data_IF_001189689437
#
_entry.id   IF_001189689437
#
_cell.length_a   1.000
_cell.length_b   1.000
_cell.length_c   1.000
_cell.angle_alpha   90.00
_cell.angle_beta   90.00
_cell.angle_gamma   90.00
#
_symmetry.space_group_name_H-M   'P 1'
#
loop_
_entity.id
_entity.type
_entity.pdbx_description
1 polymer ?
#
# COMPACT_ATOMS: atom_id res chain seq x y z
N UNK A 1 -13.01 11.63 15.26
CA UNK A 1 -11.59 12.05 14.45
C UNK A 1 -11.64 10.39 13.20
N UNK A 2 -12.74 10.98 12.27
CA UNK A 2 -12.68 10.19 11.12
C UNK A 2 -11.08 9.62 11.05
N UNK A 3 -10.85 7.81 11.53
CA UNK A 3 -9.93 7.39 11.40
C UNK A 3 -9.33 7.85 9.95
N UNK A 4 -8.19 7.97 9.52
CA UNK A 4 -7.80 8.56 8.09
C UNK A 4 -7.59 7.34 7.97
N UNK A 5 -8.15 6.99 6.47
CA UNK A 5 -8.07 5.83 5.81
C UNK A 5 -6.32 5.83 4.66
N UNK A 6 -5.59 6.19 5.28
CA UNK A 6 -4.19 6.28 5.05
C UNK A 6 -3.44 5.27 5.42
N UNK A 7 -2.76 4.94 4.91
CA UNK A 7 -2.14 3.24 4.59
C UNK A 7 -0.64 3.55 5.14
N UNK A 8 0.42 2.58 5.23
CA UNK A 8 1.36 2.83 6.38
C UNK A 8 2.31 3.63 5.40
N UNK A 9 2.20 3.88 4.44
CA UNK A 9 2.79 4.33 3.15
C UNK A 9 2.36 5.76 2.66
N UNK A 10 1.91 6.22 2.93
CA UNK A 10 0.89 7.60 2.81
C UNK A 10 -0.63 7.33 2.09
N UNK A 11 -0.68 6.26 1.00
CA UNK A 11 -1.59 6.14 0.06
C UNK A 11 -2.78 6.05 0.62
N UNK A 12 -3.70 7.00 0.64
CA UNK A 12 -5.43 6.90 0.43
C UNK A 12 -5.88 5.96 0.45
N UNK A 13 -6.66 4.75 1.09
CA UNK A 13 -6.99 3.18 0.88
C UNK A 13 -7.86 3.25 -0.32
N UNK A 14 -8.68 4.77 -0.40
CA UNK A 14 -9.74 5.17 -1.61
C UNK A 14 -8.80 5.13 -2.90
N UNK A 15 -7.71 4.89 -3.33
CA UNK A 15 -7.02 5.64 -4.01
C UNK A 15 -5.75 4.67 -4.48
N UNK A 16 -5.98 3.42 -3.22
CA UNK A 16 -4.98 2.07 -3.48
C UNK A 16 -5.56 1.07 -4.85
N UNK A 17 -5.07 1.01 -5.29
CA UNK A 17 -5.10 -0.05 -6.14
C UNK A 17 -5.29 -1.79 -5.74
N UNK A 18 -4.83 -2.42 -5.02
CA UNK A 18 -4.90 -3.30 -4.08
C UNK A 18 -6.06 -3.44 -3.27
N UNK A 19 -6.45 -2.24 -2.78
CA UNK A 19 -7.69 -2.20 -1.61
C UNK A 19 -8.88 -2.13 -2.89
N UNK A 20 -9.08 -1.07 -3.91
CA UNK A 20 -10.00 -1.42 -4.99
C UNK A 20 -10.25 -2.89 -5.13
N UNK A 21 -9.37 -3.00 -5.90
CA UNK A 21 -9.00 -4.77 -6.33
C UNK A 21 -10.30 -5.65 -5.79
N UNK A 22 -9.63 -5.61 -4.43
CA UNK A 22 -10.46 -6.03 -3.28
C UNK A 22 -11.74 -6.22 -3.08
N UNK A 23 -12.35 -4.63 -2.59
CA UNK A 23 -13.36 -4.50 -1.92
C UNK A 23 -14.03 -4.23 -3.31
N UNK A 24 -14.15 -3.39 -4.35
CA UNK A 24 -14.86 -3.26 -5.67
C UNK A 24 -14.69 -4.19 -7.05
N UNK A 25 -13.48 -5.16 -6.90
CA UNK A 25 -13.54 -6.25 -8.09
C UNK A 25 -12.98 -4.92 -9.22
N UNK A 26 -12.12 -4.29 -9.18
CA UNK A 26 -11.83 -2.68 -10.17
C UNK A 26 -10.84 -3.15 -11.13
N UNK A 27 -11.46 -3.43 -12.46
CA UNK A 27 -10.50 -4.11 -13.48
C UNK A 27 -9.66 -3.28 -13.63
N UNK A 28 -9.38 -1.81 -13.69
CA UNK A 28 -9.08 -0.73 -14.13
C UNK A 28 -7.44 -0.79 -12.86
N UNK A 29 -7.63 -0.81 -11.50
CA UNK A 29 -6.46 -1.02 -10.43
C UNK A 29 -6.33 -2.23 -10.79
N UNK A 30 -6.60 -3.47 -11.40
CA UNK A 30 -6.19 -4.26 -11.09
C UNK A 30 -5.03 -4.37 -12.24
N UNK A 31 -5.20 -4.05 -13.57
CA UNK A 31 -4.23 -3.50 -14.13
C UNK A 31 -3.00 -2.90 -13.96
N UNK A 32 -3.41 -1.87 -13.14
CA UNK A 32 -2.10 -0.97 -12.65
C UNK A 32 -1.03 -2.00 -11.80
N UNK A 33 -1.56 -3.57 -11.10
CA UNK A 33 -0.76 -4.11 -10.38
C UNK A 33 -0.44 -5.67 -10.58
N UNK A 34 -1.12 -5.49 -12.20
CA UNK A 34 -0.28 -7.30 -12.97
C UNK A 34 1.06 -7.60 -12.61
N UNK A 35 1.79 -6.44 -12.94
CA UNK A 35 3.40 -6.35 -12.90
C UNK A 35 3.73 -6.62 -11.56
N UNK A 36 3.42 -5.96 -10.40
CA UNK A 36 3.91 -6.51 -9.49
C UNK A 36 3.52 -7.99 -8.74
N UNK A 37 2.02 -8.37 -9.18
CA UNK A 37 1.50 -9.65 -8.53
C UNK A 37 2.74 -10.71 -10.20
N UNK A 38 3.15 -10.46 -10.97
CA UNK A 38 3.86 -11.24 -11.69
C UNK A 38 5.07 -11.31 -11.06
N UNK A 39 6.10 -10.30 -10.82
CA UNK A 39 7.00 -9.94 -9.82
C UNK A 39 6.76 -10.72 -8.05
N UNK A 40 5.53 -10.53 -8.04
CA UNK A 40 5.87 -11.67 -6.52
C UNK A 40 5.13 -13.04 -6.97
N UNK A 41 5.15 -13.68 -7.82
CA UNK A 41 5.00 -15.30 -8.47
C UNK A 41 3.36 -15.60 -8.12
N UNK A 42 2.18 -14.32 -8.22
CA UNK A 42 0.81 -14.74 -7.41
C UNK A 42 0.39 -15.21 -8.53
N UNK A 43 0.78 -14.85 -10.01
CA UNK A 43 0.27 -14.64 -11.49
C UNK A 43 1.10 -15.60 -12.72
N UNK A 44 0.80 -16.19 -13.54
CA UNK A 44 1.45 -16.43 -14.30
C UNK A 44 2.35 -15.28 -15.06
N UNK A 45 3.20 -15.29 -16.10
CA UNK A 45 3.92 -13.92 -16.80
C UNK A 45 3.11 -13.92 -18.11
N UNK A 46 1.94 -14.66 -18.44
CA UNK A 46 1.41 -14.49 -19.34
C UNK A 46 -0.02 -14.53 -18.85
N UNK A 47 -0.24 -14.10 -17.71
CA UNK A 47 -1.34 -13.70 -16.92
C UNK A 47 -1.99 -12.33 -16.73
N UNK A 48 -3.03 -12.01 -17.11
CA UNK A 48 -3.39 -10.28 -16.85
C UNK A 48 -4.23 -9.68 -15.56
N UNK A 49 -5.02 -9.19 -15.67
CA UNK A 49 -5.85 -8.16 -14.90
C UNK A 49 -7.07 -8.96 -14.50
N UNK A 50 -7.61 -10.06 -15.17
CA UNK A 50 -8.50 -10.86 -14.66
C UNK A 50 -7.55 -12.12 -13.70
N UNK A 51 -6.23 -12.52 -14.10
CA UNK A 51 -5.83 -13.38 -12.93
C UNK A 51 -5.76 -12.59 -11.40
N UNK A 52 -5.26 -11.34 -11.25
CA UNK A 52 -5.35 -10.55 -10.37
C UNK A 52 -6.42 -10.87 -9.27
N UNK A 53 -7.73 -10.37 -10.40
CA UNK A 53 -9.29 -10.37 -9.68
C UNK A 53 -9.45 -11.43 -8.96
N UNK A 54 -9.30 -12.36 -9.26
CA UNK A 54 -9.43 -13.75 -9.48
C UNK A 54 -8.33 -14.48 -7.80
N UNK A 55 -7.42 -14.06 -8.15
CA UNK A 55 -6.95 -14.21 -6.41
C UNK A 55 -7.16 -13.65 -5.29
N UNK A 56 -8.36 -12.27 -5.58
CA UNK A 56 -9.04 -11.97 -4.94
C UNK A 56 -8.14 -11.27 -3.31
N UNK A 57 -6.95 -10.21 -4.05
CA UNK A 57 -5.99 -9.78 -3.03
C UNK A 57 -6.99 -9.33 -1.43
N UNK A 58 -6.87 -9.73 -0.51
CA UNK A 58 -7.49 -9.56 0.90
C UNK A 58 -7.11 -8.59 1.36
N UNK A 59 -7.09 -7.25 0.42
CA UNK A 59 -6.61 -5.98 1.58
C UNK A 59 -7.51 -5.63 1.78
N UNK A 60 -7.65 -5.62 3.08
CA UNK A 60 -9.20 -4.86 3.65
C UNK A 60 -9.05 -3.39 4.59
N UNK A 61 -7.04 -2.73 3.91
CA UNK A 61 -6.70 -1.76 4.05
C UNK A 61 -5.27 -2.10 5.26
N UNK A 62 -4.49 -1.44 5.45
CA UNK A 62 -3.52 -1.51 6.26
C UNK A 62 -3.49 -1.49 7.64
N UNK A 63 -5.07 -0.95 8.57
CA UNK A 63 -4.66 -0.81 9.56
C UNK A 63 -6.22 -1.69 10.33
N UNK A 64 -7.32 -2.15 9.28
CA UNK A 64 -8.35 -2.94 9.39
C UNK A 64 -7.92 -4.59 9.26
N UNK A 65 -6.50 -4.77 8.92
CA UNK A 65 -5.93 -6.57 9.11
C UNK A 65 -6.32 -7.10 10.14
N UNK A 66 -7.29 -8.38 9.66
CA UNK A 66 -7.36 -9.86 10.33
C UNK A 66 -5.70 -10.24 9.77
N UNK A 67 -5.15 -11.17 10.51
CA UNK A 67 -3.67 -12.50 10.03
C UNK A 67 -3.93 -12.73 8.51
N UNK A 68 -4.99 -12.74 8.21
CA UNK A 68 -5.49 -13.41 6.67
C UNK A 68 -4.68 -12.25 5.57
N UNK A 69 -5.57 -10.97 6.14
CA UNK A 69 -5.00 -9.58 5.30
C UNK A 69 -3.76 -9.92 4.55
N UNK A 70 -2.91 -10.38 5.56
CA UNK A 70 -1.63 -9.89 5.76
C UNK A 70 -0.48 -10.38 5.00
N UNK A 71 -1.29 -12.07 4.59
CA UNK A 71 -0.32 -12.70 4.05
C UNK A 71 0.02 -12.85 2.84
N UNK A 72 -1.65 -12.64 2.35
CA UNK A 72 -1.49 -12.54 0.70
C UNK A 72 -1.09 -11.47 -0.28
N UNK A 73 -1.24 -10.19 0.38
CA UNK A 73 -0.84 -8.52 -0.10
C UNK A 73 0.96 -8.29 -0.12
N UNK A 74 1.76 -9.23 0.47
CA UNK A 74 3.03 -8.63 0.73
C UNK A 74 3.57 -7.50 0.60
N UNK A 75 2.99 -6.65 1.61
CA UNK A 75 3.36 -5.14 1.56
C UNK A 75 4.13 -4.73 2.51
N UNK A 76 5.07 -4.57 1.49
CA UNK A 76 6.69 -4.03 2.04
C UNK A 76 6.62 -3.00 3.10
N UNK A 77 6.11 -1.75 3.09
CA UNK A 77 5.90 -0.69 3.75
C UNK A 77 5.08 -1.12 4.80
N UNK A 78 4.27 -2.11 4.67
CA UNK A 78 3.15 -2.20 6.24
C UNK A 78 4.01 -3.39 6.83
N UNK A 79 4.84 -4.12 6.60
CA UNK A 79 5.51 -5.26 6.83
C UNK A 79 6.51 -4.56 7.79
N UNK A 80 7.38 -3.85 7.01
CA UNK A 80 8.43 -2.82 7.67
C UNK A 80 8.16 -1.65 8.53
N UNK A 81 6.60 -1.15 8.68
CA UNK A 81 6.05 -0.63 9.92
C UNK A 81 6.18 -1.28 11.13
N UNK A 82 5.19 -2.78 11.16
CA UNK A 82 5.10 -3.73 11.96
C UNK A 82 6.30 -4.35 12.26
N UNK A 83 7.34 -4.38 11.56
CA UNK A 83 8.62 -4.32 13.01
C UNK A 83 8.92 -3.07 13.50
N UNK A 84 9.46 -2.54 12.75
CA UNK A 84 10.12 -1.09 13.61
C UNK A 84 8.51 -0.64 14.45
N UNK A 85 7.59 -1.74 14.72
CA UNK A 85 6.39 -0.75 15.90
C UNK A 85 6.33 0.41 15.94
N UNK A 86 6.00 1.17 13.99
CA UNK A 86 5.65 2.18 13.96
C UNK A 86 3.91 2.34 12.87
N UNK A 87 3.52 2.96 13.02
CA UNK A 87 2.38 3.34 12.49
C UNK A 87 2.03 4.13 10.95
N UNK A 88 3.23 4.16 10.57
CA UNK A 88 3.12 4.78 9.17
C UNK A 88 4.59 5.37 8.67
N UNK A 89 5.02 5.11 7.79
CA UNK A 89 6.80 5.81 7.16
C UNK A 89 7.38 7.11 8.11
N UNK A 90 6.18 7.64 8.06
CA UNK A 90 6.28 9.25 8.50
C UNK A 90 6.96 9.15 10.06
N UNK A 91 6.64 8.50 10.51
CA UNK A 91 7.39 7.74 11.97
C UNK A 91 8.60 7.85 12.30
N UNK A 92 8.73 6.98 11.01
CA UNK A 92 10.29 6.53 11.24
C UNK A 92 11.48 7.36 10.77
N UNK A 93 12.62 7.39 11.95
CA UNK A 93 13.65 8.05 11.87
C UNK A 93 14.12 8.13 10.43
N UNK A 94 14.62 7.57 9.70
CA UNK A 94 15.11 6.52 8.37
C UNK A 94 14.43 7.65 7.27
N UNK A 95 12.90 8.42 7.73
CA UNK A 95 12.44 8.32 6.35
C UNK A 95 12.83 10.15 6.23
N UNK A 96 12.81 9.74 4.50
CA UNK A 96 12.35 9.08 3.88
C UNK A 96 13.55 8.09 3.21
N UNK A 97 13.52 6.90 3.67
CA UNK A 97 14.88 5.87 3.49
C UNK A 97 14.57 5.38 1.66
N UNK A 98 15.75 4.93 1.37
CA UNK A 98 15.97 4.55 -0.24
C UNK A 98 14.68 4.08 -0.87
N UNK A 99 14.54 2.78 -0.12
CA UNK A 99 13.33 1.79 -0.44
C UNK A 99 11.88 3.08 -0.45
N UNK A 100 11.39 3.77 0.59
CA UNK A 100 10.06 4.62 0.01
C UNK A 100 10.64 5.64 -1.02
N UNK A 101 12.15 6.04 -1.42
CA UNK A 101 12.19 6.76 -2.24
C UNK A 101 11.88 6.01 -3.91
N UNK A 102 12.27 5.18 -3.93
CA UNK A 102 11.80 4.19 -4.76
C UNK A 102 10.14 4.19 -5.20
N UNK A 103 9.51 3.52 -4.39
CA UNK A 103 8.33 3.84 -3.92
C UNK A 103 7.44 4.99 -4.82
N UNK A 104 8.10 6.23 -4.51
CA UNK A 104 7.20 6.97 -4.39
C UNK A 104 7.52 7.64 -6.03
N UNK A 105 8.84 7.53 -6.67
CA UNK A 105 9.39 7.65 -7.65
C UNK A 105 8.38 6.90 -8.79
N UNK A 106 7.45 6.00 -8.69
CA UNK A 106 6.51 4.85 -9.19
C UNK A 106 5.43 6.29 -9.90
N UNK A 107 4.37 5.27 -9.92
CA UNK A 107 2.82 6.01 -10.35
C UNK A 107 2.36 7.54 -9.60
N UNK A 108 1.61 8.42 -9.95
CA UNK A 108 1.26 9.67 -9.42
C UNK A 108 0.67 9.50 -8.09
N UNK A 109 -0.28 8.49 -7.50
CA UNK A 109 -0.60 8.03 -6.50
C UNK A 109 0.70 7.95 -5.66
N UNK A 110 1.81 7.08 -6.08
CA UNK A 110 2.91 6.99 -5.07
C UNK A 110 3.47 8.35 -4.58
N UNK A 111 3.99 9.75 -5.41
CA UNK A 111 4.41 10.46 -5.38
C UNK A 111 3.46 11.28 -4.43
N UNK A 112 2.10 11.19 -4.38
CA UNK A 112 1.05 12.06 -3.95
C UNK A 112 1.19 10.94 -2.48
N UNK A 113 1.57 9.84 -1.95
CA UNK A 113 1.93 9.32 -1.33
C UNK A 113 3.01 9.86 0.00
N UNK A 114 3.74 10.59 -0.59
CA UNK A 114 4.91 10.85 0.16
C UNK A 114 4.69 12.68 0.41
N UNK A 115 4.16 13.73 -0.02
CA UNK A 115 2.86 14.76 0.47
C UNK A 115 2.76 14.03 1.58
N UNK A 116 1.64 13.39 1.58
CA UNK A 116 1.13 12.83 2.77
C UNK A 116 1.85 12.31 3.83
N UNK A 117 2.72 11.56 3.60
CA UNK A 117 3.59 11.28 4.80
C UNK A 117 4.23 12.78 5.75
N UNK A 118 4.69 13.47 4.68
CA UNK A 118 5.48 14.79 5.43
C UNK A 118 4.53 15.41 5.82
N UNK A 119 3.49 15.69 5.37
CA UNK A 119 2.15 16.53 6.12
C UNK A 119 1.88 15.69 7.68
N UNK A 120 1.57 14.00 7.61
CA UNK A 120 1.95 13.53 9.03
C UNK A 120 3.15 13.34 9.68
N UNK A 121 4.07 13.31 9.39
CA UNK A 121 5.08 13.80 10.08
C UNK A 121 5.04 15.13 10.64
N UNK A 122 5.05 16.31 9.90
CA UNK A 122 4.62 17.58 10.72
C UNK A 122 4.15 17.80 11.73
N UNK A 123 2.80 17.23 11.93
CA UNK A 123 1.46 16.92 12.94
C UNK A 123 2.02 16.55 14.26
N UNK A 124 2.89 15.08 13.63
CA UNK A 124 3.29 14.32 15.05
C UNK A 124 4.35 14.99 15.70
N UNK A 125 4.90 16.31 15.23
CA UNK A 125 6.12 17.24 15.85
C UNK A 125 5.42 18.25 16.54
N UNK A 126 4.18 18.27 16.15
CA UNK A 126 3.46 19.61 17.60
C UNK A 126 2.63 19.23 18.37
N UNK A 127 2.89 17.85 18.65
CA UNK A 127 1.87 17.18 20.06
C UNK A 127 2.98 16.54 21.44
#
# INVERSE_FOLDING_TARGET
MDKIKMAACGIDCGECASYKVTMNQDLEAAKLIVEWYRNQGWIGQDEEAKAVLKKNPLCMGCWDSTEECFFKCGCYMKKCCIEKKIDHCGKCNDFPCKHYMEFASGHEVHKKAMSNILQMRRTVKNT
#
